data_IF_485303079874
#
_entry.id   IF_485303079874
#
_cell.length_a   1.000
_cell.length_b   1.000
_cell.length_c   1.000
_cell.angle_alpha   90.00
_cell.angle_beta   90.00
_cell.angle_gamma   90.00
#
_symmetry.space_group_name_H-M   'P 1'
#
loop_
_entity.id
_entity.type
_entity.pdbx_description
1 polymer ?
#
# COMPACT_ATOMS: atom_id res chain seq x y z
N UNK A 1 -3.53 -3.88 10.19
CA UNK A 1 -4.25 -4.66 9.22
C UNK A 1 -3.86 -4.57 7.94
N UNK A 2 -2.72 -3.32 7.51
CA UNK A 2 -2.13 -4.08 6.35
C UNK A 2 -2.98 -3.68 5.03
N UNK A 3 -4.00 -2.71 5.49
CA UNK A 3 -5.10 -2.37 4.07
C UNK A 3 -6.17 -3.68 4.10
N UNK A 4 -6.17 -4.99 4.79
CA UNK A 4 -7.06 -5.93 5.15
C UNK A 4 -8.58 -5.68 5.54
N UNK A 5 -8.98 -4.37 5.36
CA UNK A 5 -9.99 -4.21 5.78
C UNK A 5 -11.44 -4.33 5.03
N UNK A 6 -12.75 -5.06 5.25
CA UNK A 6 -13.36 -5.18 4.02
C UNK A 6 -13.85 -2.94 3.63
N UNK A 7 -13.98 -2.06 5.02
CA UNK A 7 -14.37 -0.84 4.62
C UNK A 7 -13.28 -0.20 4.79
N UNK A 8 -12.17 -0.21 4.05
CA UNK A 8 -10.61 0.37 4.20
C UNK A 8 -11.28 1.19 2.74
N UNK A 9 -11.01 2.32 2.93
CA UNK A 9 -10.81 3.29 2.00
C UNK A 9 -10.06 3.16 0.38
N UNK A 10 -10.08 2.48 -0.53
CA UNK A 10 -9.89 2.07 -1.80
C UNK A 10 -9.44 3.37 -2.57
N UNK A 11 -10.29 3.74 -3.44
CA UNK A 11 -10.39 4.88 -3.93
C UNK A 11 -10.75 6.24 -2.94
N UNK A 12 -10.08 7.45 -3.42
CA UNK A 12 -10.08 8.88 -3.16
C UNK A 12 -10.19 9.53 -3.83
N UNK A 13 -11.24 10.27 -3.76
CA UNK A 13 -12.35 10.85 -4.94
C UNK A 13 -11.97 12.00 -4.79
N UNK A 14 -11.01 13.02 -4.94
CA UNK A 14 -10.41 14.29 -4.69
C UNK A 14 -11.03 15.46 -5.48
N UNK A 15 -11.40 16.72 -5.32
CA UNK A 15 -11.87 17.73 -5.55
C UNK A 15 -10.49 18.25 -6.25
N UNK A 16 -10.71 18.85 -7.68
CA UNK A 16 -9.60 19.26 -8.59
C UNK A 16 -8.38 20.26 -7.71
N UNK A 17 -8.95 21.42 -7.37
CA UNK A 17 -8.22 22.83 -6.48
C UNK A 17 -7.24 21.47 -5.20
N UNK A 18 -7.60 20.67 -4.76
CA UNK A 18 -6.83 19.69 -3.51
C UNK A 18 -5.65 18.88 -3.88
N UNK A 19 -6.34 17.97 -5.38
CA UNK A 19 -5.78 16.64 -5.76
C UNK A 19 -4.25 16.92 -5.41
N UNK A 20 -3.30 17.79 -5.65
CA UNK A 20 -2.06 17.88 -6.36
C UNK A 20 -1.20 17.92 -4.33
N UNK A 21 -2.16 18.93 -3.79
CA UNK A 21 -1.58 19.01 -2.15
C UNK A 21 -1.54 17.85 -1.58
N UNK A 22 -2.89 17.48 -1.58
CA UNK A 22 -3.13 15.56 -1.26
C UNK A 22 -2.66 14.70 -1.10
N UNK A 23 -2.16 14.88 -2.56
CA UNK A 23 -1.69 13.56 -3.08
C UNK A 23 -0.08 13.63 -2.37
N UNK A 24 0.42 14.48 -2.63
CA UNK A 24 1.82 14.97 -1.99
C UNK A 24 2.02 14.69 -0.52
N UNK A 25 1.11 14.96 0.46
CA UNK A 25 1.29 14.82 1.59
C UNK A 25 0.75 13.17 2.09
N UNK A 26 -0.25 12.84 1.27
CA UNK A 26 -0.72 11.24 1.68
C UNK A 26 0.66 10.49 1.30
N UNK A 27 1.44 10.75 0.12
CA UNK A 27 2.70 9.83 -0.08
C UNK A 27 3.46 10.02 0.60
N UNK A 28 3.80 11.34 1.16
CA UNK A 28 5.03 11.76 2.21
C UNK A 28 4.85 10.93 3.49
N UNK A 29 3.40 11.16 3.74
CA UNK A 29 2.45 10.37 4.96
C UNK A 29 2.92 8.67 4.81
N UNK A 30 2.88 7.92 3.82
CA UNK A 30 2.60 6.69 3.86
C UNK A 30 4.20 6.42 3.70
N UNK A 31 5.17 6.56 2.70
CA UNK A 31 6.67 6.44 2.82
C UNK A 31 7.49 6.69 4.07
N UNK A 32 6.80 7.50 5.23
CA UNK A 32 7.16 7.49 6.24
C UNK A 32 6.77 6.53 7.65
N UNK A 33 6.40 5.40 7.17
CA UNK A 33 5.38 4.11 7.63
C UNK A 33 6.14 2.72 7.52
N UNK A 34 6.92 2.79 9.09
CA UNK A 34 7.75 1.69 8.99
C UNK A 34 6.86 0.15 8.85
N UNK A 35 7.59 -0.18 7.82
CA UNK A 35 7.16 -2.06 7.49
C UNK A 35 8.04 -2.89 7.86
N UNK A 36 7.30 -3.61 9.14
CA UNK A 36 8.71 -4.96 9.69
C UNK A 36 7.85 -5.76 10.81
N UNK A 37 8.48 -6.72 11.58
CA UNK A 37 8.01 -7.63 12.49
C UNK A 37 6.73 -6.49 12.95
N UNK A 38 5.50 -7.68 13.41
CA UNK A 38 4.50 -6.52 14.06
C UNK A 38 4.54 -6.83 15.88
N UNK A 39 5.89 -7.85 16.04
CA UNK A 39 6.16 -7.72 16.85
C UNK A 39 6.37 -6.70 17.73
N UNK A 40 7.53 -5.84 16.62
CA UNK A 40 8.12 -4.53 16.49
C UNK A 40 7.03 -3.05 16.97
N UNK A 41 6.63 -2.86 18.05
CA UNK A 41 6.26 -1.62 17.72
C UNK A 41 6.89 -0.09 17.40
N UNK A 42 7.52 -0.43 16.77
CA UNK A 42 8.14 0.67 15.86
C UNK A 42 7.63 0.14 14.63
N UNK A 43 7.38 -1.01 14.14
CA UNK A 43 6.79 -1.00 13.08
C UNK A 43 5.09 -0.66 13.09
N UNK A 44 4.72 0.12 12.26
CA UNK A 44 3.47 0.61 11.74
C UNK A 44 2.10 -0.52 10.45
N UNK A 45 3.11 -1.00 9.94
CA UNK A 45 2.61 -1.99 8.64
C UNK A 45 3.80 -3.48 9.26
N UNK A 46 2.20 -4.35 9.34
CA UNK A 46 3.03 -5.60 9.04
C UNK A 46 2.87 -6.47 8.28
N UNK A 47 2.83 -7.62 7.76
CA UNK A 47 2.55 -8.54 6.81
C UNK A 47 1.16 -8.95 6.51
N UNK A 48 0.51 -9.15 4.99
CA UNK A 48 -0.70 -9.77 5.00
C UNK A 48 -0.53 -10.91 5.67
N UNK A 49 -2.37 -11.31 5.73
CA UNK A 49 -2.63 -12.87 6.20
C UNK A 49 -2.41 -13.74 6.13
N UNK A 50 -1.66 -13.46 4.34
CA UNK A 50 -1.31 -15.86 3.63
C UNK A 50 -0.90 -14.53 2.45
N UNK A 51 0.00 -15.71 2.07
CA UNK A 51 0.92 -15.76 0.43
C UNK A 51 0.03 -15.18 -0.52
N UNK A 52 -0.65 -16.07 -0.50
CA UNK A 52 -2.10 -16.26 -1.71
C UNK A 52 -2.94 -14.37 -1.83
N UNK A 53 -2.69 -14.25 -0.40
CA UNK A 53 -3.73 -12.54 -0.97
C UNK A 53 -2.14 -11.66 -0.75
N UNK A 54 -1.35 -11.71 -0.67
CA UNK A 54 -0.39 -10.68 -1.12
C UNK A 54 -0.03 -10.88 -2.54
N UNK A 55 0.24 -12.03 -3.08
CA UNK A 55 -0.05 -12.15 -4.35
C UNK A 55 -0.57 -11.91 -5.41
N UNK A 56 -1.94 -12.47 -4.69
CA UNK A 56 -3.32 -11.32 -5.66
C UNK A 56 -3.33 -9.95 -5.41
N UNK A 57 -3.08 -9.43 -4.22
CA UNK A 57 -2.53 -8.21 -4.58
C UNK A 57 -1.62 -6.87 -5.32
N UNK A 58 -0.49 -8.10 -5.46
CA UNK A 58 0.57 -7.53 -6.25
C UNK A 58 -0.04 -7.53 -7.77
N UNK A 59 -1.04 -8.72 -7.97
CA UNK A 59 -1.33 -8.96 -9.44
C UNK A 59 -1.72 -7.57 -9.77
N UNK A 60 -3.11 -7.39 -8.98
CA UNK A 60 -3.82 -6.70 -8.86
C UNK A 60 -3.15 -4.66 -9.78
N UNK A 61 -2.03 -4.57 -8.57
CA UNK A 61 -1.14 -3.68 -8.79
C UNK A 61 -0.37 -3.40 -10.49
N UNK A 62 0.38 -4.99 -10.23
CA UNK A 62 0.89 -4.80 -11.51
C UNK A 62 -0.52 -4.72 -12.96
N UNK A 63 -1.34 -5.38 -13.10
CA UNK A 63 -2.14 -5.13 -14.06
C UNK A 63 -2.52 -3.67 -14.40
N UNK A 64 -3.03 -2.66 -13.30
CA UNK A 64 -3.30 -1.53 -13.05
C UNK A 64 -2.26 -0.84 -13.55
N UNK A 65 -0.51 -0.99 -13.55
CA UNK A 65 0.18 -0.49 -13.90
C UNK A 65 -0.11 -0.66 -15.48
N UNK A 66 -0.12 -1.87 -15.73
CA UNK A 66 0.27 -1.99 -17.23
C UNK A 66 -1.10 -1.37 -18.03
N UNK A 67 -1.89 -1.13 -17.40
CA UNK A 67 -3.17 -0.05 -18.10
C UNK A 67 -2.90 1.00 -18.04
N UNK A 68 -1.67 1.66 -17.55
CA UNK A 68 -1.71 2.87 -17.49
C UNK A 68 -1.48 3.88 -16.32
N UNK A 69 -1.79 3.46 -15.13
CA UNK A 69 -1.52 3.67 -13.83
C UNK A 69 -0.46 4.62 -13.42
N UNK A 70 -0.36 5.41 -12.86
CA UNK A 70 1.04 6.24 -12.58
C UNK A 70 1.25 5.29 -10.86
N UNK A 71 2.65 5.12 -11.36
CA UNK A 71 3.00 4.55 -9.30
C UNK A 71 3.29 6.11 -9.04
N UNK A 72 3.16 5.96 -7.67
CA UNK A 72 3.88 7.36 -6.81
C UNK A 72 4.71 6.53 -5.79
N UNK A 73 4.42 5.54 -5.12
CA UNK A 73 5.03 4.75 -3.85
C UNK A 73 4.89 3.28 -4.00
N UNK A 74 6.11 2.20 -3.75
CA UNK A 74 5.76 1.36 -3.50
C UNK A 74 5.68 0.41 -4.57
N UNK A 75 4.73 -0.69 -4.32
CA UNK A 75 4.56 -1.53 -5.68
C UNK A 75 5.63 -3.25 -5.83
N UNK A 76 6.40 -3.06 -5.05
CA UNK A 76 6.88 -4.10 -5.21
C UNK A 76 7.00 -5.14 -3.64
N UNK A 77 7.50 -6.45 -4.05
CA UNK A 77 7.24 -7.48 -2.77
C UNK A 77 8.00 -7.41 -2.76
N UNK A 78 8.50 -7.79 -1.09
CA UNK A 78 8.88 -7.99 -0.14
C UNK A 78 10.31 -9.12 0.16
N UNK A 79 11.30 -9.29 -0.30
CA UNK A 79 12.16 -10.52 -0.28
C UNK A 79 12.07 -10.98 0.93
N UNK A 80 12.18 -12.42 1.59
CA UNK A 80 12.40 -12.37 3.08
C UNK A 80 11.17 -13.24 3.75
N UNK A 81 11.66 -13.34 5.04
CA UNK A 81 10.21 -13.87 5.83
C UNK A 81 9.33 -13.06 6.14
N UNK A 82 7.86 -13.78 5.63
CA UNK A 82 6.98 -13.24 5.49
C UNK A 82 6.09 -12.82 4.08
N UNK A 83 4.72 -12.62 4.38
CA UNK A 83 4.13 -12.44 3.17
C UNK A 83 3.95 -10.97 3.38
N UNK A 84 5.08 -9.87 3.11
CA UNK A 84 5.33 -8.42 2.70
C UNK A 84 5.07 -8.03 1.26
#
# INVERSE_FOLDING_TARGET
NSGQVCAASKRFILEAGIAEAFTRKFVDAVAALKMGDPRDEQNYVGPMARFDLRDELHQQVTATLDEGATLLLGAEKIEGAGNY
#
